data_IF_883755389016
#
_entry.id   IF_883755389016
#
_cell.length_a   1.000
_cell.length_b   1.000
_cell.length_c   1.000
_cell.angle_alpha   90.00
_cell.angle_beta   90.00
_cell.angle_gamma   90.00
#
_symmetry.space_group_name_H-M   'P 1'
#
loop_
_entity.id
_entity.type
_entity.pdbx_description
1 polymer ?
#
# COMPACT_ATOMS: atom_id res chain seq x y z
N UNK A 1 4.39 -17.30 7.58
CA UNK A 1 5.58 -18.18 7.57
C UNK A 1 6.64 -16.91 8.21
N UNK A 2 6.00 -15.80 7.93
CA UNK A 2 6.95 -14.66 8.51
C UNK A 2 6.64 -14.72 10.11
N UNK A 3 6.10 -14.41 10.91
CA UNK A 3 5.67 -14.51 11.95
C UNK A 3 7.32 -14.93 13.55
N UNK A 4 7.69 -15.85 12.99
CA UNK A 4 8.79 -16.64 13.82
C UNK A 4 9.61 -15.43 14.08
N UNK A 5 9.80 -14.77 13.28
CA UNK A 5 11.20 -13.27 12.89
C UNK A 5 10.91 -12.65 13.86
N UNK A 6 9.34 -11.99 14.17
CA UNK A 6 9.21 -11.14 14.73
C UNK A 6 8.41 -11.45 16.67
N UNK A 7 8.10 -12.50 16.40
CA UNK A 7 7.41 -13.06 17.94
C UNK A 7 7.82 -12.28 18.83
N UNK A 8 9.30 -12.23 18.95
CA UNK A 8 9.83 -11.86 20.84
C UNK A 8 9.80 -9.98 20.30
N UNK A 9 9.72 -9.34 19.73
CA UNK A 9 9.10 -7.89 19.19
C UNK A 9 7.46 -7.45 20.21
N UNK A 10 6.62 -8.43 20.33
CA UNK A 10 5.58 -8.53 20.87
C UNK A 10 5.51 -8.84 22.54
N UNK A 11 4.62 -7.61 22.95
CA UNK A 11 3.54 -6.58 22.63
C UNK A 11 4.27 -5.77 22.39
N UNK A 12 3.27 -5.15 21.25
CA UNK A 12 4.32 -4.04 20.58
C UNK A 12 3.43 -2.61 21.35
N UNK A 13 4.41 -1.82 22.39
CA UNK A 13 3.41 -0.71 23.29
C UNK A 13 4.01 0.57 23.09
N UNK A 14 5.09 0.99 22.21
CA UNK A 14 5.10 2.04 21.46
C UNK A 14 5.50 1.89 20.09
N UNK A 15 5.94 3.31 19.15
CA UNK A 15 6.22 3.65 17.96
C UNK A 15 7.09 2.47 17.81
N UNK A 16 8.32 2.79 18.91
CA UNK A 16 9.83 2.10 18.03
C UNK A 16 9.44 0.46 18.67
N UNK A 17 8.48 0.00 19.01
CA UNK A 17 8.13 -1.58 19.11
C UNK A 17 7.52 -1.70 17.44
N UNK A 18 7.10 -1.16 17.26
CA UNK A 18 6.66 -1.09 15.45
C UNK A 18 7.42 -0.83 14.36
N UNK A 19 8.49 -0.10 14.40
CA UNK A 19 9.45 0.26 13.55
C UNK A 19 10.27 -1.14 13.70
N UNK A 20 10.94 -1.59 14.82
CA UNK A 20 11.47 -3.02 15.40
C UNK A 20 10.99 -3.81 14.35
N UNK A 21 9.50 -4.21 14.46
CA UNK A 21 8.70 -4.76 13.28
C UNK A 21 9.07 -5.31 11.84
N UNK A 22 9.02 -3.50 11.70
CA UNK A 22 9.00 -3.52 10.11
C UNK A 22 10.63 -3.33 10.00
N UNK A 23 11.45 -3.50 10.74
CA UNK A 23 12.67 -3.56 10.18
C UNK A 23 12.70 -4.47 10.39
N UNK A 24 12.51 -5.50 11.35
CA UNK A 24 13.10 -6.81 11.26
C UNK A 24 12.69 -7.79 10.20
N UNK A 25 10.97 -7.21 9.46
CA UNK A 25 10.59 -7.63 8.54
C UNK A 25 11.81 -7.40 7.00
N UNK A 26 11.75 -6.15 6.74
CA UNK A 26 12.87 -5.56 6.43
C UNK A 26 14.18 -5.85 5.56
N UNK A 27 14.86 -6.07 6.82
CA UNK A 27 16.37 -6.62 7.11
C UNK A 27 16.31 -8.48 6.90
N UNK A 28 15.14 -8.85 7.16
CA UNK A 28 14.72 -10.69 6.88
C UNK A 28 15.39 -10.79 5.83
N UNK A 29 16.25 -12.20 5.53
CA UNK A 29 16.37 -12.88 4.50
C UNK A 29 15.02 -13.28 3.50
N UNK A 30 14.09 -13.26 3.87
CA UNK A 30 12.67 -13.68 3.10
C UNK A 30 12.12 -12.14 2.97
N UNK A 31 11.00 -12.49 1.58
CA UNK A 31 10.38 -11.20 1.78
C UNK A 31 9.38 -10.60 2.53
N UNK A 32 9.06 -9.37 2.85
CA UNK A 32 8.25 -9.12 4.13
C UNK A 32 6.91 -9.25 4.16
N UNK A 33 6.28 -10.06 5.44
CA UNK A 33 4.92 -10.23 5.14
C UNK A 33 4.05 -9.13 5.16
N UNK A 34 3.12 -8.97 4.09
CA UNK A 34 2.28 -7.98 3.68
C UNK A 34 1.01 -8.14 5.02
N UNK A 35 1.17 -9.33 4.82
CA UNK A 35 -0.26 -9.40 5.55
C UNK A 35 -0.32 -9.31 6.77
N UNK A 36 0.67 -9.56 7.75
CA UNK A 36 1.20 -9.02 9.11
C UNK A 36 1.36 -7.29 9.29
N UNK A 37 2.17 -6.86 8.35
CA UNK A 37 2.43 -5.60 8.90
C UNK A 37 0.76 -4.75 8.51
N UNK A 38 0.17 -5.13 7.23
CA UNK A 38 -1.11 -4.13 7.06
C UNK A 38 -2.05 -4.68 8.32
N UNK A 39 -2.32 -5.70 8.58
CA UNK A 39 -3.10 -5.97 10.19
C UNK A 39 -2.45 -5.15 11.12
N UNK A 40 -1.40 -4.91 11.49
CA UNK A 40 -0.51 -4.00 13.06
C UNK A 40 -0.91 -2.58 12.26
N UNK A 41 -0.63 -1.96 11.24
CA UNK A 41 -1.22 -0.78 10.87
C UNK A 41 -2.16 -0.61 10.49
N UNK A 42 -3.46 -1.44 10.53
CA UNK A 42 -4.70 -0.93 10.33
C UNK A 42 -5.02 -1.27 11.82
N UNK A 43 -4.93 -1.86 12.83
CA UNK A 43 -5.10 -2.16 14.22
C UNK A 43 -4.82 -0.92 14.52
N UNK A 44 -3.92 -0.26 14.78
CA UNK A 44 -3.03 0.64 15.01
C UNK A 44 -4.06 2.03 14.94
N UNK A 45 -4.19 2.37 13.51
CA UNK A 45 -5.15 3.43 12.86
C UNK A 45 -6.48 3.13 13.58
N UNK A 46 -7.20 2.03 13.26
CA UNK A 46 -8.53 1.86 14.04
C UNK A 46 -8.45 2.20 15.75
N UNK A 47 -7.38 2.32 16.33
CA UNK A 47 -7.38 2.11 17.85
C UNK A 47 -7.33 3.98 17.97
N UNK A 48 -6.68 4.43 17.41
CA UNK A 48 -5.67 6.23 17.16
C UNK A 48 -6.80 7.05 16.15
N UNK A 49 -7.47 6.55 15.74
CA UNK A 49 -8.32 7.31 14.87
C UNK A 49 -10.31 7.10 15.27
N UNK A 50 -10.07 5.78 15.22
CA UNK A 50 -11.94 5.51 14.75
C UNK A 50 -12.04 4.64 16.48
N UNK A 51 -11.54 4.48 17.07
CA UNK A 51 -12.02 3.98 19.12
C UNK A 51 -11.57 4.74 20.17
N UNK A 52 -10.12 5.41 20.06
CA UNK A 52 -9.39 6.56 21.08
C UNK A 52 -9.76 8.14 21.03
N UNK A 53 -11.00 8.02 20.56
CA UNK A 53 -10.87 9.89 20.56
C UNK A 53 -11.01 10.00 22.08
N UNK A 54 -10.37 11.44 21.52
CA UNK A 54 -9.67 12.11 23.28
C UNK A 54 -10.96 11.96 23.69
N UNK A 55 -11.72 11.62 25.08
CA UNK A 55 -12.45 11.86 26.09
C UNK A 55 -11.50 12.97 27.10
N UNK A 56 -12.43 14.08 26.45
CA UNK A 56 -11.71 14.95 28.17
C UNK A 56 -10.25 15.38 28.21
N UNK A 57 -9.86 16.13 27.76
CA UNK A 57 -8.34 16.97 28.49
C UNK A 57 -8.04 16.57 29.56
N UNK A 58 -7.01 15.70 29.68
CA UNK A 58 -6.32 15.32 31.38
C UNK A 58 -5.93 13.33 31.46
N UNK A 59 -5.89 12.73 30.18
CA UNK A 59 -5.39 10.94 30.40
C UNK A 59 -4.32 11.49 29.20
N UNK A 60 -2.99 11.00 29.82
CA UNK A 60 -2.27 10.72 28.90
C UNK A 60 -2.26 9.73 27.71
N UNK A 61 -2.83 10.13 26.33
CA UNK A 61 -3.13 8.78 25.75
C UNK A 61 -1.58 7.95 25.75
N UNK A 62 -1.95 6.93 26.32
CA UNK A 62 -1.10 5.61 26.07
C UNK A 62 -1.40 5.33 24.55
N UNK A 63 0.40 4.68 23.97
CA UNK A 63 0.23 4.16 22.59
C UNK A 63 -0.69 2.48 23.02
N UNK A 64 -1.29 2.59 21.80
CA UNK A 64 -2.59 1.31 22.16
C UNK A 64 -1.45 0.11 22.20
N UNK A 65 -1.56 -1.03 23.46
CA UNK A 65 -1.06 -2.19 22.77
C UNK A 65 -1.49 -3.39 21.72
N UNK A 66 -0.57 -3.86 20.82
CA UNK A 66 -0.86 -4.60 19.86
C UNK A 66 -0.56 -5.87 20.59
N UNK A 67 -1.49 -7.24 20.33
CA UNK A 67 -1.10 -8.32 21.36
C UNK A 67 -0.55 -9.46 19.93
N UNK A 68 0.49 -10.12 20.06
CA UNK A 68 0.80 -11.09 19.33
C UNK A 68 0.00 -11.85 19.14
N UNK A 69 -1.20 -12.51 19.91
CA UNK A 69 -2.48 -13.33 19.59
C UNK A 69 -2.94 -12.37 18.30
N UNK A 70 -3.81 -11.48 19.15
CA UNK A 70 -4.56 -10.84 18.16
C UNK A 70 -4.25 -10.65 16.57
N UNK A 71 -2.94 -10.52 16.18
CA UNK A 71 -2.27 -10.35 14.97
C UNK A 71 -2.77 -11.27 14.25
N UNK A 72 -1.69 -12.51 15.18
CA UNK A 72 -1.73 -14.25 14.62
C UNK A 72 -3.45 -14.54 14.18
N UNK A 73 -4.81 -14.48 15.23
CA UNK A 73 -5.56 -15.09 14.97
C UNK A 73 -5.99 -14.25 13.42
N UNK A 74 -5.28 -12.54 12.94
CA UNK A 74 -6.48 -12.50 12.49
C UNK A 74 -5.68 -12.58 10.79
N UNK A 75 -4.03 -12.67 10.91
CA UNK A 75 -3.22 -13.26 9.69
C UNK A 75 -3.94 -14.63 9.48
N UNK A 76 -3.60 -15.65 10.73
CA UNK A 76 -4.42 -17.10 10.25
C UNK A 76 -5.31 -17.11 9.19
N UNK A 77 -6.66 -16.35 9.74
CA UNK A 77 -7.82 -16.24 9.39
C UNK A 77 -7.89 -15.61 7.93
N UNK A 78 -6.98 -14.32 7.41
CA UNK A 78 -6.54 -14.22 6.20
C UNK A 78 -5.85 -15.28 4.92
N UNK A 79 -4.98 -16.10 5.84
CA UNK A 79 -4.41 -17.44 5.19
C UNK A 79 -5.31 -17.83 5.38
N UNK A 80 -6.23 -18.52 6.11
CA UNK A 80 -7.11 -19.87 6.02
C UNK A 80 -8.19 -19.48 4.70
N UNK A 81 -8.78 -18.36 4.54
CA UNK A 81 -9.42 -17.95 3.78
C UNK A 81 -8.83 -17.76 2.26
N UNK A 82 -7.77 -17.56 2.01
CA UNK A 82 -6.86 -17.57 1.04
C UNK A 82 -6.76 -18.71 0.22
N UNK A 83 -6.20 -19.74 1.13
CA UNK A 83 -5.68 -20.91 1.11
C UNK A 83 -6.79 -21.73 0.83
N UNK A 84 -8.20 -21.42 1.20
CA UNK A 84 -9.13 -22.72 1.40
C UNK A 84 -10.54 -22.43 -0.03
N UNK A 85 -9.99 -21.02 -0.61
CA UNK A 85 -10.81 -20.51 -1.81
C UNK A 85 -10.28 -20.68 -3.18
N UNK A 86 -8.68 -20.69 -3.37
CA UNK A 86 -7.72 -20.89 -4.85
C UNK A 86 -7.09 -22.25 -4.49
N UNK A 87 -7.44 -23.17 -5.23
CA UNK A 87 -6.67 -24.08 -5.01
C UNK A 87 -5.42 -24.23 -6.76
N UNK A 88 -4.11 -23.69 -6.35
CA UNK A 88 -3.06 -23.25 -7.15
C UNK A 88 -2.58 -24.15 -8.55
N UNK A 89 -2.91 -25.52 -8.02
CA UNK A 89 -2.55 -26.66 -8.70
C UNK A 89 -3.61 -26.98 -9.74
N UNK A 90 -5.09 -26.30 -10.09
CA UNK A 90 -5.65 -26.30 -11.03
C UNK A 90 -4.80 -24.74 -12.08
N UNK A 91 -4.27 -24.15 -12.24
CA UNK A 91 -3.94 -22.95 -13.08
C UNK A 91 -2.55 -23.47 -13.25
N UNK A 92 -2.08 -23.23 -14.42
CA UNK A 92 -0.87 -22.24 -14.95
C UNK A 92 -0.16 -21.68 -13.97
N UNK A 93 1.27 -21.53 -14.05
CA UNK A 93 2.17 -20.82 -12.77
C UNK A 93 1.98 -19.78 -13.08
N UNK A 94 1.90 -18.32 -12.35
CA UNK A 94 1.85 -16.79 -12.59
C UNK A 94 1.17 -16.74 -13.51
N UNK A 95 0.04 -17.78 -14.08
CA UNK A 95 -1.03 -17.20 -15.49
C UNK A 95 -2.28 -15.98 -14.60
N UNK A 96 -2.78 -15.45 -15.71
CA UNK A 96 -3.75 -14.40 -15.32
C UNK A 96 -5.20 -14.87 -14.77
N UNK A 97 -5.21 -15.99 -15.30
CA UNK A 97 -6.22 -16.89 -14.84
C UNK A 97 -6.51 -16.85 -13.15
N UNK A 98 -5.28 -17.24 -13.08
CA UNK A 98 -5.54 -17.16 -11.15
C UNK A 98 -5.20 -16.30 -10.46
N UNK A 99 -4.65 -15.02 -11.27
CA UNK A 99 -4.70 -13.99 -10.43
C UNK A 99 -6.09 -13.24 -10.36
N UNK A 100 -6.29 -13.08 -11.66
CA UNK A 100 -8.14 -13.44 -11.50
C UNK A 100 -8.98 -14.02 -11.06
N UNK A 101 -8.73 -15.07 -10.10
CA UNK A 101 -9.29 -15.68 -9.27
C UNK A 101 -9.06 -15.09 -7.84
N UNK A 102 -8.07 -15.18 -7.72
CA UNK A 102 -7.51 -14.37 -6.16
C UNK A 102 -8.31 -12.46 -6.16
N UNK A 103 -8.12 -12.10 -7.24
CA UNK A 103 -9.13 -10.85 -7.10
C UNK A 103 -10.56 -11.18 -6.85
N UNK A 104 -10.79 -12.16 -7.39
CA UNK A 104 -12.61 -12.53 -7.55
C UNK A 104 -12.51 -12.59 -5.99
N UNK A 105 -11.79 -13.85 -5.21
CA UNK A 105 -12.06 -14.12 -3.59
C UNK A 105 -12.12 -12.97 -2.61
N UNK A 106 -11.32 -11.67 -2.70
CA UNK A 106 -11.16 -10.81 -2.39
C UNK A 106 -12.35 -9.74 -2.60
N UNK A 107 -12.95 -9.75 -3.57
CA UNK A 107 -13.89 -9.16 -4.38
C UNK A 107 -14.96 -9.32 -3.74
N UNK A 108 -15.46 -10.48 -3.90
CA UNK A 108 -16.82 -11.36 -3.63
C UNK A 108 -16.67 -11.11 -2.09
N UNK A 109 -15.73 -11.19 -1.69
CA UNK A 109 -15.86 -10.91 0.17
C UNK A 109 -16.14 -9.61 0.70
N UNK A 110 -16.74 -8.97 -0.13
CA UNK A 110 -16.54 -7.27 0.03
C UNK A 110 -18.27 -7.26 0.38
N UNK A 111 -18.08 -6.11 1.37
CA UNK A 111 -19.79 -5.37 1.62
C UNK A 111 -20.30 -5.30 0.47
N UNK A 112 -21.36 -5.07 -0.15
CA UNK A 112 -21.88 -4.44 -1.50
C UNK A 112 -22.34 -3.07 -1.85
N UNK A 113 -22.55 -2.85 -0.22
CA UNK A 113 -23.04 -1.72 0.00
C UNK A 113 -22.33 -0.90 0.82
N UNK A 114 -21.41 0.20 0.76
CA UNK A 114 -20.70 1.19 1.64
C UNK A 114 -19.86 1.88 0.89
N UNK A 115 -19.53 3.06 1.65
CA UNK A 115 -19.31 4.47 0.93
C UNK A 115 -17.43 3.46 0.72
N UNK A 116 -17.46 3.57 -0.70
CA UNK A 116 -15.78 3.73 -0.99
C UNK A 116 -15.06 4.39 -0.71
N UNK A 117 -15.32 6.04 -0.31
CA UNK A 117 -14.68 7.21 -0.06
C UNK A 117 -14.39 7.37 1.39
N UNK A 118 -14.66 6.28 1.76
CA UNK A 118 -14.88 6.11 3.37
C UNK A 118 -13.19 6.41 3.94
N UNK A 119 -12.86 7.14 4.91
CA UNK A 119 -12.01 6.48 5.91
C UNK A 119 -11.47 5.85 6.14
N UNK A 120 -10.15 5.08 6.40
CA UNK A 120 -9.43 4.28 7.43
C UNK A 120 -10.54 2.46 7.15
N UNK A 121 -10.02 2.52 5.40
CA UNK A 121 -10.52 0.68 4.69
C UNK A 121 -9.92 0.48 3.66
N UNK A 122 -8.52 1.24 4.25
CA UNK A 122 -7.38 0.46 3.31
C UNK A 122 -6.58 -0.41 3.69
N UNK A 123 -6.78 -1.08 4.72
CA UNK A 123 -5.83 -1.80 5.23
C UNK A 123 -6.59 -3.26 5.92
N UNK A 124 -5.64 -4.84 5.56
CA UNK A 124 -6.22 -6.20 5.54
C UNK A 124 -6.91 -6.00 6.96
N UNK A 125 -6.61 -4.96 8.34
CA UNK A 125 -7.56 -5.28 9.30
C UNK A 125 -9.12 -4.99 8.98
N UNK A 126 -9.29 -3.37 8.28
CA UNK A 126 -10.50 -3.32 7.92
C UNK A 126 -11.35 -4.10 6.95
N UNK A 127 -10.88 -5.15 6.12
CA UNK A 127 -10.73 -6.27 5.45
C UNK A 127 -11.43 -7.20 6.21
N UNK A 128 -10.84 -7.80 7.62
CA UNK A 128 -10.82 -9.07 8.22
C UNK A 128 -12.41 -8.74 9.31
N UNK A 129 -12.05 -7.37 9.59
CA UNK A 129 -12.75 -7.02 11.13
C UNK A 129 -14.11 -7.01 10.50
N UNK A 130 -14.46 -5.92 9.72
CA UNK A 130 -15.55 -4.53 8.54
C UNK A 130 -15.84 -3.60 9.66
N UNK A 131 -15.24 -3.47 10.74
CA UNK A 131 -15.59 -3.07 11.74
C UNK A 131 -17.12 -3.28 12.90
N UNK A 132 -16.64 -4.37 13.45
CA UNK A 132 -17.62 -4.48 14.73
C UNK A 132 -18.46 -3.18 15.47
N UNK A 133 -19.44 -3.37 15.06
CA UNK A 133 -19.66 -1.98 16.51
C UNK A 133 -21.24 -3.04 16.96
N UNK A 134 -21.27 -2.93 18.43
CA UNK A 134 -21.94 -3.64 18.62
C UNK A 134 -23.56 -3.81 18.48
N UNK A 135 -24.30 -2.48 17.58
CA UNK A 135 -24.85 -1.97 16.60
C UNK A 135 -25.24 -2.47 15.61
N UNK A 136 -24.15 -2.90 14.85
CA UNK A 136 -24.33 -3.07 13.38
C UNK A 136 -22.92 -4.06 13.22
N UNK A 137 -23.11 -5.25 12.49
CA UNK A 137 -22.34 -6.16 11.91
C UNK A 137 -22.15 -5.45 10.46
N UNK A 138 -21.04 -4.71 10.61
CA UNK A 138 -20.44 -3.88 9.40
C UNK A 138 -19.71 -5.09 8.89
N UNK A 139 -20.17 -5.64 7.56
CA UNK A 139 -18.87 -6.10 6.59
C UNK A 139 -18.15 -6.07 6.42
N UNK A 140 -16.89 -6.43 5.40
CA UNK A 140 -15.77 -6.42 4.89
C UNK A 140 -15.87 -5.01 3.83
N UNK A 141 -14.98 -4.13 3.99
CA UNK A 141 -15.04 -3.42 3.53
C UNK A 141 -13.29 -2.77 3.32
N UNK A 142 -13.25 -2.63 2.21
CA UNK A 142 -11.77 -1.96 1.73
C UNK A 142 -11.91 -0.50 0.17
N UNK A 143 -11.06 0.19 0.49
CA UNK A 143 -10.86 1.37 -0.78
C UNK A 143 -10.18 0.73 -1.86
N UNK A 144 -10.13 1.81 -2.88
CA UNK A 144 -9.69 1.22 -4.44
C UNK A 144 -8.29 0.21 -4.26
N UNK A 145 -7.43 1.53 -3.38
CA UNK A 145 -5.85 0.68 -3.49
C UNK A 145 -6.04 -0.64 -2.32
N UNK A 146 -6.98 -0.46 -1.20
CA UNK A 146 -6.70 -1.91 -0.43
C UNK A 146 -7.24 -3.24 -1.01
N UNK A 147 -7.93 -3.04 -1.93
CA UNK A 147 -8.59 -3.78 -2.92
C UNK A 147 -7.26 -4.65 -3.53
N UNK A 148 -6.98 -3.51 -4.32
CA UNK A 148 -5.54 -4.20 -4.64
C UNK A 148 -4.24 -4.69 -3.95
N UNK A 149 -4.12 -4.06 -3.20
CA UNK A 149 -3.41 -4.88 -1.77
C UNK A 149 -3.45 -5.58 -1.50
N UNK A 150 -4.51 -6.03 -1.22
CA UNK A 150 -5.09 -7.43 -0.71
C UNK A 150 -5.14 -8.04 -1.05
N UNK A 151 -4.80 -8.14 -2.99
CA UNK A 151 -5.01 -9.05 -3.95
C UNK A 151 -3.30 -9.51 -4.04
N UNK A 152 -2.27 -8.66 -4.06
CA UNK A 152 -1.14 -8.80 -3.72
C UNK A 152 -0.61 -9.42 -2.71
N UNK A 153 -1.19 -9.36 -1.52
CA UNK A 153 -1.03 -9.84 0.08
C UNK A 153 -1.56 -11.58 0.01
N UNK A 154 -2.47 -11.43 -1.01
CA UNK A 154 -3.11 -13.04 -1.21
C UNK A 154 -2.18 -13.61 -2.10
N UNK A 155 -1.88 -13.45 -3.41
CA UNK A 155 -1.03 -13.39 -3.75
C UNK A 155 0.11 -13.99 -3.47
N UNK A 156 0.90 -13.21 -2.33
CA UNK A 156 1.95 -13.58 -0.98
C UNK A 156 1.73 -14.73 -1.03
N UNK A 157 0.74 -14.95 0.00
CA UNK A 157 0.32 -16.56 0.42
C UNK A 157 -0.03 -17.07 0.07
N UNK A 158 -0.31 -17.30 -1.32
CA UNK A 158 -0.20 -18.25 -2.30
C UNK A 158 1.35 -18.95 -2.59
N UNK A 159 2.36 -17.63 -2.39
CA UNK A 159 3.43 -17.94 -3.32
C UNK A 159 3.98 -17.77 -3.89
N UNK A 160 2.98 -16.70 -4.91
CA UNK A 160 3.35 -16.30 -6.09
C UNK A 160 4.12 -14.90 -5.96
N UNK A 161 5.33 -15.52 -6.14
CA UNK A 161 6.30 -14.35 -5.79
C UNK A 161 6.26 -13.02 -6.71
N UNK A 162 5.98 -13.29 -8.19
CA UNK A 162 5.90 -12.76 -9.20
C UNK A 162 4.90 -11.46 -9.30
N UNK A 163 3.75 -11.36 -8.56
CA UNK A 163 2.45 -10.68 -8.38
C UNK A 163 3.16 -9.50 -7.59
N UNK A 164 3.39 -8.48 -8.15
CA UNK A 164 3.69 -7.39 -7.40
C UNK A 164 2.26 -6.23 -7.52
N UNK A 165 2.75 -4.81 -7.00
CA UNK A 165 1.43 -3.66 -7.19
C UNK A 165 2.06 -2.78 -8.17
N UNK A 166 1.31 -2.27 -8.83
CA UNK A 166 1.50 -0.94 -9.88
C UNK A 166 0.85 0.03 -9.70
N UNK A 167 1.24 1.57 -9.69
CA UNK A 167 1.18 2.17 -9.02
C UNK A 167 0.92 3.20 -9.92
N UNK A 168 -0.14 4.42 -10.10
CA UNK A 168 -0.30 5.38 -11.05
C UNK A 168 -0.78 6.64 -9.80
N UNK A 169 -0.62 7.47 -9.86
CA UNK A 169 -1.20 9.40 -9.22
C UNK A 169 -2.33 8.88 -8.40
N UNK A 170 -3.51 7.94 -9.19
CA UNK A 170 -4.66 7.94 -8.61
C UNK A 170 -5.30 6.78 -9.17
N UNK A 171 -4.17 5.16 -9.30
CA UNK A 171 -5.00 4.04 -9.58
C UNK A 171 -4.19 3.15 -8.93
N UNK A 172 -4.40 1.77 -8.53
CA UNK A 172 -3.74 0.88 -8.69
C UNK A 172 -4.03 -0.32 -9.38
N UNK A 173 -3.15 -1.30 -9.28
CA UNK A 173 -3.58 -2.51 -10.43
C UNK A 173 -2.47 -3.58 -9.87
N UNK A 174 -2.77 -4.78 -10.58
CA UNK A 174 -1.36 -5.45 -10.58
C UNK A 174 -0.08 -5.71 -12.09
N UNK A 175 0.69 -6.34 -11.73
CA UNK A 175 1.76 -6.51 -12.75
C UNK A 175 2.21 -8.41 -12.27
N UNK A 176 2.66 -8.98 -13.18
CA UNK A 176 3.09 -10.47 -13.27
C UNK A 176 3.57 -10.95 -14.22
N UNK A 177 4.16 -12.26 -14.15
CA UNK A 177 4.76 -12.64 -15.36
C UNK A 177 6.07 -12.14 -15.81
N UNK A 178 6.54 -13.15 -16.53
CA UNK A 178 8.26 -12.37 -16.69
C UNK A 178 8.84 -10.82 -16.36
N UNK A 179 9.43 -10.19 -16.07
CA UNK A 179 10.02 -9.12 -15.92
C UNK A 179 8.37 -8.14 -15.71
N UNK A 180 7.61 -8.74 -14.85
CA UNK A 180 6.55 -7.85 -14.53
C UNK A 180 5.38 -7.13 -15.71
N UNK A 181 5.67 -8.65 -17.19
CA UNK A 181 5.49 -7.99 -18.45
C UNK A 181 3.56 -7.94 -18.87
N UNK A 182 3.33 -8.74 -17.94
CA UNK A 182 1.49 -8.80 -17.91
C UNK A 182 0.71 -7.63 -16.49
N UNK A 183 -0.19 -6.90 -17.21
CA UNK A 183 -0.85 -6.53 -16.35
C UNK A 183 -2.36 -7.11 -16.24
N UNK A 184 -2.87 -6.85 -14.99
CA UNK A 184 -4.32 -6.70 -14.98
C UNK A 184 -5.35 -5.96 -13.89
N UNK A 185 -6.04 -5.24 -14.27
CA UNK A 185 -7.33 -4.85 -13.38
C UNK A 185 -7.40 -5.49 -12.13
N UNK A 186 -7.72 -5.00 -11.23
CA UNK A 186 -8.23 -5.67 -9.92
C UNK A 186 -9.19 -5.37 -8.90
N UNK A 187 -9.28 -4.10 -9.27
CA UNK A 187 -9.83 -3.07 -8.56
C UNK A 187 -10.84 -1.99 -9.60
N UNK A 188 -11.40 -1.44 -8.82
CA UNK A 188 -12.53 0.15 -9.53
C UNK A 188 -11.87 1.24 -9.30
N UNK A 189 -12.24 2.13 -10.28
CA UNK A 189 -11.71 3.65 -10.59
C UNK A 189 -12.63 4.15 -10.47
N UNK A 190 -13.14 5.46 -10.23
CA UNK A 190 -14.07 6.30 -10.27
C UNK A 190 -15.08 5.59 -9.09
N UNK A 191 -16.36 6.42 -10.07
CA UNK A 191 -17.67 6.18 -9.60
C UNK A 191 -18.75 5.88 -10.67
N UNK A 192 -17.92 5.38 -11.82
CA UNK A 192 -18.79 4.61 -13.11
C UNK A 192 -18.72 3.71 -12.92
N UNK A 193 -19.38 2.81 -13.45
CA UNK A 193 -19.81 1.74 -13.58
C UNK A 193 -19.59 -0.04 -14.57
N UNK A 194 -18.12 0.86 -15.04
CA UNK A 194 -17.19 -0.13 -16.04
C UNK A 194 -16.57 -0.70 -15.41
N UNK A 195 -16.88 -2.23 -14.97
CA UNK A 195 -16.15 -3.07 -13.94
C UNK A 195 -14.81 -3.93 -15.69
N UNK A 196 -13.61 -2.95 -15.27
CA UNK A 196 -12.49 -3.21 -15.61
C UNK A 196 -11.84 -4.58 -14.84
N UNK A 197 -12.22 -5.08 -14.19
CA UNK A 197 -11.36 -5.90 -13.28
C UNK A 197 -10.96 -7.29 -14.34
N UNK A 198 -9.71 -8.01 -14.26
CA UNK A 198 -8.90 -9.31 -15.15
C UNK A 198 -8.57 -8.63 -16.84
N UNK A 199 -9.04 -7.20 -16.91
CA UNK A 199 -8.52 -6.80 -18.02
C UNK A 199 -6.90 -6.06 -17.80
N UNK A 200 -6.50 -5.46 -18.93
CA UNK A 200 -4.98 -5.38 -19.51
C UNK A 200 -5.37 -3.59 -19.56
N UNK A 201 -4.24 -2.87 -18.78
CA UNK A 201 -4.38 -1.44 -18.65
C UNK A 201 -3.80 -1.21 -19.96
N UNK A 202 -3.14 -1.60 -21.18
CA UNK A 202 -2.53 -1.36 -21.92
C UNK A 202 -3.15 -0.64 -23.09
N UNK A 203 -4.29 -0.83 -23.29
CA UNK A 203 -5.61 -0.12 -23.51
C UNK A 203 -5.80 1.63 -23.31
N UNK A 204 -5.82 1.66 -21.97
CA UNK A 204 -5.41 2.99 -21.40
C UNK A 204 -4.06 3.51 -21.34
N UNK A 205 -2.91 2.43 -21.72
CA UNK A 205 -2.13 3.17 -22.10
C UNK A 205 -1.57 3.67 -23.52
N UNK A 206 -2.16 2.73 -24.49
CA UNK A 206 -1.91 3.18 -26.09
C UNK A 206 -3.08 4.54 -26.08
N UNK A 207 -3.61 4.80 -25.31
CA UNK A 207 -4.26 5.94 -25.45
C UNK A 207 -4.17 7.01 -24.26
N UNK A 208 -2.85 6.76 -23.80
CA UNK A 208 -2.63 8.11 -23.28
C UNK A 208 -2.83 8.51 -21.92
N UNK A 209 -3.67 7.89 -21.50
CA UNK A 209 -4.24 8.55 -20.23
C UNK A 209 -3.77 8.46 -19.09
N UNK A 210 -3.90 9.59 -18.57
CA UNK A 210 -2.93 10.10 -16.91
C UNK A 210 -3.11 8.80 -16.31
N UNK A 211 -4.01 8.48 -16.02
CA UNK A 211 -4.79 7.43 -15.32
C UNK A 211 -3.60 6.11 -14.91
N UNK A 212 -3.46 5.97 -16.41
CA UNK A 212 -1.74 5.10 -16.81
C UNK A 212 -0.78 5.38 -16.26
N UNK A 213 -0.67 7.26 -16.78
CA UNK A 213 0.99 7.28 -16.83
C UNK A 213 1.70 7.46 -18.36
N UNK A 214 0.88 7.06 -19.16
CA UNK A 214 1.48 6.76 -20.43
C UNK A 214 2.19 5.28 -20.15
N UNK A 215 1.68 4.56 -19.34
CA UNK A 215 2.97 3.59 -19.15
C UNK A 215 4.24 3.62 -18.02
N UNK A 216 4.48 5.08 -17.83
CA UNK A 216 5.21 5.39 -16.77
C UNK A 216 4.77 4.99 -15.38
N UNK A 217 4.68 4.05 -14.68
CA UNK A 217 3.70 3.85 -13.58
C UNK A 217 5.03 3.18 -12.46
N UNK A 218 4.33 3.61 -10.95
CA UNK A 218 5.39 2.83 -9.82
C UNK A 218 5.13 1.31 -10.13
N UNK A 219 6.43 0.75 -10.66
CA UNK A 219 6.54 -0.48 -10.61
C UNK A 219 6.93 -1.24 -9.00
N UNK A 220 6.26 -2.01 -8.18
CA UNK A 220 6.36 -2.04 -7.01
C UNK A 220 7.35 -3.07 -6.70
N UNK A 221 8.46 -3.31 -6.00
CA UNK A 221 8.73 -4.61 -5.32
C UNK A 221 8.40 -4.94 -3.98
N UNK A 222 8.60 -5.85 -3.64
CA UNK A 222 8.12 -6.29 -1.72
C UNK A 222 8.54 -5.19 -0.96
N UNK A 223 9.61 -4.32 -1.02
CA UNK A 223 9.92 -3.06 -0.21
C UNK A 223 8.92 -2.19 -0.18
N UNK A 224 8.75 -1.89 -1.34
CA UNK A 224 7.71 -0.89 -1.96
C UNK A 224 6.33 -0.95 -2.13
N UNK A 225 5.83 -2.43 -1.71
CA UNK A 225 4.62 -2.19 -1.12
C UNK A 225 4.34 -2.54 -0.01
N UNK A 226 5.66 -2.28 0.75
CA UNK A 226 5.55 -2.02 2.66
C UNK A 226 5.93 -0.27 2.74
N UNK A 227 6.40 0.31 1.62
CA UNK A 227 6.52 1.81 1.59
C UNK A 227 5.22 1.92 1.27
N UNK A 228 4.26 1.43 -0.01
CA UNK A 228 2.48 1.98 0.12
C UNK A 228 1.64 1.46 0.98
N UNK A 229 1.98 0.61 2.15
CA UNK A 229 0.85 0.52 2.99
C UNK A 229 1.26 1.62 3.98
N UNK A 230 2.52 1.98 4.22
CA UNK A 230 2.74 2.99 4.89
C UNK A 230 2.25 4.33 4.92
N UNK A 231 2.61 4.90 3.26
CA UNK A 231 1.85 6.00 2.69
C UNK A 231 1.10 5.99 3.25
N UNK A 232 -0.35 5.13 2.38
CA UNK A 232 -1.54 4.85 3.55
C UNK A 232 -2.10 4.65 4.47
N UNK A 233 -1.65 4.69 5.40
CA UNK A 233 -1.83 4.72 7.10
C UNK A 233 -2.87 6.39 6.97
N UNK A 234 -3.52 6.53 7.34
CA UNK A 234 -4.32 7.51 7.36
C UNK A 234 -4.27 8.36 8.43
N UNK A 235 -3.81 10.14 9.21
CA UNK A 235 -3.99 9.98 10.24
C UNK A 235 -5.36 11.00 10.63
N UNK A 236 -6.32 10.81 9.87
CA UNK A 236 -6.81 12.02 10.35
C UNK A 236 -8.21 11.35 10.81
N UNK A 237 -8.61 12.48 12.12
CA UNK A 237 -10.11 12.13 12.89
C UNK A 237 -11.01 12.57 12.36
N UNK A 238 -11.32 13.56 11.94
CA UNK A 238 -11.78 14.05 11.31
C UNK A 238 -11.78 15.21 10.14
N UNK A 239 -12.45 15.79 9.21
CA UNK A 239 -11.92 16.89 8.33
C UNK A 239 -10.80 17.51 8.81
N UNK A 240 -10.33 18.31 10.01
CA UNK A 240 -9.39 19.41 10.69
C UNK A 240 -8.89 18.79 11.44
N UNK A 241 -8.91 17.68 12.14
CA UNK A 241 -8.53 16.72 13.09
C UNK A 241 -7.05 15.73 12.87
N UNK A 242 -6.35 15.96 13.01
CA UNK A 242 -5.13 14.40 13.23
C UNK A 242 -4.81 13.75 13.85
N UNK A 243 -4.34 12.50 14.00
CA UNK A 243 -4.19 11.70 15.11
C UNK A 243 -2.23 11.82 15.02
N UNK A 244 -1.75 12.80 16.51
CA UNK A 244 -0.25 13.38 16.23
C UNK A 244 0.57 11.78 16.67
N UNK A 245 0.19 11.18 17.54
CA UNK A 245 0.86 9.58 17.52
C UNK A 245 0.90 8.95 16.12
N UNK A 246 -0.01 9.02 15.28
CA UNK A 246 -0.25 8.02 13.79
C UNK A 246 0.69 8.58 12.88
N UNK A 247 0.78 10.50 12.92
CA UNK A 247 1.36 11.01 11.88
C UNK A 247 3.12 10.78 12.63
N UNK A 248 3.45 10.95 13.55
CA UNK A 248 4.72 9.81 13.83
C UNK A 248 4.99 9.14 13.42
N UNK A 249 4.22 8.26 13.78
CA UNK A 249 4.25 6.62 13.28
C UNK A 249 5.10 6.53 11.90
N UNK A 250 4.01 6.89 10.92
CA UNK A 250 3.92 7.00 9.31
C UNK A 250 5.39 7.88 9.08
N UNK A 251 5.51 9.26 10.01
CA UNK A 251 6.84 9.81 9.30
C UNK A 251 7.99 8.48 9.82
N UNK A 252 8.17 8.01 11.02
CA UNK A 252 9.23 7.28 11.16
C UNK A 252 8.88 5.89 10.15
N UNK A 253 8.33 5.31 10.21
CA UNK A 253 8.40 4.44 9.10
C UNK A 253 8.81 4.76 7.69
N UNK A 254 8.04 6.48 6.69
CA UNK A 254 8.71 6.44 5.84
C UNK A 254 10.35 6.74 5.86
N UNK A 255 11.12 7.24 7.28
CA UNK A 255 11.85 7.90 7.03
C UNK A 255 13.23 6.40 7.07
N UNK A 256 12.46 4.96 8.13
CA UNK A 256 12.96 3.91 7.86
C UNK A 256 12.98 3.13 6.23
N UNK A 257 12.18 3.92 5.65
CA UNK A 257 12.32 2.88 4.35
C UNK A 257 13.68 4.09 3.09
N UNK A 258 13.61 5.51 3.66
CA UNK A 258 13.97 6.61 2.79
C UNK A 258 15.66 6.28 3.11
N UNK A 259 16.44 5.71 4.41
CA UNK A 259 17.12 5.34 4.75
C UNK A 259 17.70 3.80 3.95
N UNK A 260 16.63 3.10 3.65
CA UNK A 260 17.29 2.09 3.12
C UNK A 260 16.54 2.27 0.85
N UNK A 261 16.54 3.60 0.84
CA UNK A 261 16.33 3.42 -1.33
C UNK A 261 14.79 3.05 -1.18
N UNK A 262 14.05 2.80 -0.44
CA UNK A 262 12.74 2.22 -0.81
C UNK A 262 12.26 3.48 -1.39
N UNK A 263 12.46 4.33 -1.09
CA UNK A 263 11.47 5.47 -1.50
C UNK A 263 12.10 6.19 -2.87
N UNK A 264 13.42 5.78 -3.46
CA UNK A 264 13.61 6.33 -4.39
C UNK A 264 13.36 6.31 -5.82
N UNK A 265 12.27 5.17 -5.85
CA UNK A 265 11.60 4.88 -7.40
C UNK A 265 9.83 5.00 -7.04
N UNK A 266 9.47 5.67 -5.86
CA UNK A 266 8.14 6.36 -5.33
C UNK A 266 8.35 7.51 -5.14
N UNK A 267 7.56 8.43 -6.00
CA UNK A 267 7.67 10.03 -5.59
C UNK A 267 6.65 10.32 -4.40
N UNK A 268 5.60 9.92 -4.66
CA UNK A 268 4.20 10.24 -3.56
C UNK A 268 4.72 9.76 -1.92
N UNK A 269 5.13 8.54 -2.26
CA UNK A 269 6.04 8.30 -0.57
C UNK A 269 7.31 9.70 -0.16
N UNK A 270 7.63 10.03 -1.01
CA UNK A 270 9.22 11.05 -0.85
C UNK A 270 8.10 12.66 -0.43
N UNK A 271 7.12 12.74 -1.37
CA UNK A 271 6.15 13.73 -1.25
C UNK A 271 5.44 14.00 0.39
N UNK A 272 4.97 12.72 0.66
CA UNK A 272 4.13 12.43 2.09
C UNK A 272 5.40 12.70 3.33
N UNK A 273 6.67 12.08 2.96
CA UNK A 273 7.53 12.37 3.88
C UNK A 273 7.97 13.69 4.08
N UNK A 274 7.95 14.39 2.72
CA UNK A 274 8.59 15.93 3.08
C UNK A 274 6.97 16.64 3.61
N UNK A 275 5.73 16.88 3.23
CA UNK A 275 4.77 17.35 4.09
C UNK A 275 4.94 17.04 5.39
N UNK A 276 5.29 15.33 6.18
CA UNK A 276 5.58 15.10 7.83
C UNK A 276 6.33 16.10 8.20
N UNK A 277 7.53 16.24 7.16
CA UNK A 277 8.61 16.94 8.12
C UNK A 277 8.12 18.49 8.13
N UNK A 278 7.25 19.28 7.10
CA UNK A 278 7.04 20.48 7.44
C UNK A 278 5.91 20.92 8.33
N UNK A 279 5.70 19.14 8.90
CA UNK A 279 4.55 19.80 9.87
C UNK A 279 5.26 19.57 11.21
N UNK A 280 5.98 18.32 11.34
CA UNK A 280 6.74 18.42 12.80
C UNK A 280 8.06 17.82 12.37
N UNK A 281 9.15 18.86 12.19
CA UNK A 281 10.53 18.29 11.57
C UNK A 281 11.48 17.43 12.60
N UNK A 282 11.88 16.45 11.93
CA UNK A 282 12.85 15.47 12.45
C UNK A 282 14.73 16.02 12.42
N UNK A 283 14.68 15.98 13.68
CA UNK A 283 16.11 16.65 13.93
C UNK A 283 17.56 16.03 12.91
N UNK A 284 18.42 16.58 12.47
CA UNK A 284 19.38 15.79 11.84
C UNK A 284 18.84 15.16 10.21
N UNK A 285 17.49 15.89 9.86
CA UNK A 285 16.86 15.18 9.11
C UNK A 285 17.37 16.34 7.57
N UNK A 286 17.30 15.87 6.39
CA UNK A 286 16.83 16.74 5.16
C UNK A 286 15.83 18.05 5.21
N UNK A 287 15.85 18.74 4.99
CA UNK A 287 15.10 19.92 4.99
C UNK A 287 13.65 19.31 4.02
N UNK A 288 12.43 19.79 3.87
CA UNK A 288 11.81 19.32 3.45
C UNK A 288 11.75 19.82 1.73
N UNK A 289 11.86 21.19 1.20
CA UNK A 289 12.32 21.44 0.14
C UNK A 289 13.51 20.31 -0.61
N UNK A 290 14.18 19.63 0.11
CA UNK A 290 15.16 18.77 -0.15
C UNK A 290 14.72 17.63 -0.38
N UNK A 291 13.79 17.29 -0.03
CA UNK A 291 12.54 15.99 -0.32
C UNK A 291 11.49 16.42 -1.34
N UNK A 292 11.05 17.33 -1.39
CA UNK A 292 10.46 17.74 -2.41
C UNK A 292 11.24 17.89 -4.01
N UNK A 293 12.57 17.79 -3.99
CA UNK A 293 13.63 18.13 -4.99
C UNK A 293 13.82 16.62 -5.69
N UNK A 294 13.71 15.71 -4.58
CA UNK A 294 13.88 14.21 -4.76
C UNK A 294 12.86 13.43 -5.36
N UNK A 295 11.53 14.01 -5.34
CA UNK A 295 10.27 13.68 -5.73
C UNK A 295 10.59 14.04 -7.60
N UNK A 296 10.70 15.34 -8.15
CA UNK A 296 11.19 15.55 -9.22
C UNK A 296 12.18 14.42 -9.84
N UNK A 297 13.05 14.65 -9.13
CA UNK A 297 14.12 13.45 -9.66
C UNK A 297 13.54 11.83 -9.51
N UNK A 298 12.87 11.49 -8.79
CA UNK A 298 12.27 10.26 -8.88
C UNK A 298 11.00 10.38 -10.12
N UNK A 299 10.53 11.25 -10.20
CA UNK A 299 9.16 11.21 -11.34
C UNK A 299 10.79 11.16 -12.40
N UNK A 300 11.13 11.64 -12.40
CA UNK A 300 12.32 12.16 -13.67
C UNK A 300 12.72 10.32 -14.37
N UNK A 301 13.47 10.10 -13.05
CA UNK A 301 14.09 8.68 -13.36
C UNK A 301 13.20 7.78 -13.55
N UNK A 302 11.82 7.87 -13.74
CA UNK A 302 10.69 6.97 -14.01
C UNK A 302 10.51 6.71 -15.36
N UNK A 303 10.53 8.34 -15.64
CA UNK A 303 10.30 8.44 -17.37
C UNK A 303 11.85 8.22 -17.94
N UNK A 304 12.77 8.06 -17.64
CA UNK A 304 14.04 7.91 -18.19
C UNK A 304 13.83 6.36 -18.62
N UNK A 305 13.39 5.82 -17.61
CA UNK A 305 13.86 4.12 -17.36
C UNK A 305 12.99 3.69 -18.68
N UNK A 306 11.58 4.24 -18.62
CA UNK A 306 10.52 3.88 -19.69
C UNK A 306 10.72 4.19 -21.19
N UNK A 307 11.63 5.42 -20.71
CA UNK A 307 12.31 5.94 -22.43
C UNK A 307 13.18 4.51 -22.94
N UNK A 308 14.15 4.48 -22.37
CA UNK A 308 15.64 3.42 -22.68
C UNK A 308 14.63 1.98 -23.52
N UNK A 309 13.67 2.09 -23.09
CA UNK A 309 12.53 0.15 -23.26
C UNK A 309 12.00 0.86 -24.81
N UNK A 310 12.50 2.06 -25.22
CA UNK A 310 11.76 2.33 -26.42
C UNK A 310 12.76 2.85 -27.53
N UNK A 311 14.09 2.86 -26.79
CA UNK A 311 14.90 3.16 -28.00
C UNK A 311 15.64 2.19 -28.53
N UNK A 312 14.20 1.44 -29.94
CA UNK A 312 15.45 0.97 -30.98
C UNK A 312 15.88 1.33 -31.93
N UNK A 313 15.71 3.17 -32.04
CA UNK A 313 16.20 3.46 -33.01
C UNK A 313 16.79 5.38 -32.29
N UNK A 314 17.65 5.89 -32.60
CA UNK A 314 18.88 7.13 -32.11
C UNK A 314 18.14 7.92 -32.60
N UNK A 315 17.34 8.28 -32.02
CA UNK A 315 17.00 9.95 -31.85
C UNK A 315 16.92 11.06 -30.29
N UNK A 316 17.52 12.15 -30.64
CA UNK A 316 18.02 13.12 -29.64
C UNK A 316 16.87 13.25 -28.58
N UNK A 317 16.91 13.28 -27.09
CA UNK A 317 16.02 13.96 -26.60
C UNK A 317 15.36 15.34 -26.99
N UNK A 318 14.41 15.22 -27.32
CA UNK A 318 13.69 16.44 -27.53
C UNK A 318 13.32 18.01 -26.26
N UNK A 319 13.98 18.39 -25.58
CA UNK A 319 13.68 19.28 -24.64
C UNK A 319 12.42 19.71 -24.28
N UNK A 320 11.52 20.05 -25.61
CA UNK A 320 10.09 20.34 -25.38
C UNK A 320 8.99 19.24 -24.91
N UNK A 321 9.68 17.98 -24.62
CA UNK A 321 8.74 17.64 -23.56
C UNK A 321 8.43 17.77 -22.34
N UNK A 322 9.89 18.18 -21.92
CA UNK A 322 9.39 18.49 -20.33
C UNK A 322 8.75 19.31 -19.56
N UNK A 323 8.59 20.21 -20.40
CA UNK A 323 7.76 21.63 -19.87
C UNK A 323 6.22 21.23 -19.84
N UNK A 324 5.92 20.32 -20.12
CA UNK A 324 4.23 20.19 -19.76
C UNK A 324 3.88 19.10 -18.74
N UNK A 325 5.01 18.56 -18.07
CA UNK A 325 4.83 18.16 -17.44
C UNK A 325 4.67 18.64 -15.64
N UNK A 326 5.19 19.82 -15.99
CA UNK A 326 5.38 20.79 -14.64
C UNK A 326 4.22 22.07 -14.52
N UNK A 327 3.39 22.29 -15.53
CA UNK A 327 2.16 23.44 -15.53
C UNK A 327 1.02 22.58 -15.87
N UNK A 328 0.17 21.18 -15.32
CA UNK A 328 -0.83 21.23 -15.33
C UNK A 328 -0.73 20.30 -13.78
#
# INVERSE_FOLDING_TARGET
>A
MGLKAVRGLFPLRTAEHVLGVFKAELDGQREPDLALLSIVLGYLEHLLTVRLRPTSAGSPCTFPEVSLELVEALRCRFESQVLGAVDVGSYAPGGRALVSRVSDVIWNTLNRSYNKDRAHIQSLYSYLTGFETPLNVSGTKLDAFGVAFSVVAACQVLGLSDVHLALSEDHAWLMFGPDGSETTEVTWHGKGNEDKRGQSVDSGVAEKMWLYLNGVCVRCNRSMEVACMVTAINPALDAHTDSQELCLLQQSLLWLLYDRGHLDKYPVALGTLADLEDIERTPGRPEPLVLYQQVCTSCHCLCCEHCECFVGEPSRPNENRISKFMTS
#
